data_IF_793235547299
#
_entry.id   IF_793235547299
#
_cell.length_a   1.000
_cell.length_b   1.000
_cell.length_c   1.000
_cell.angle_alpha   90.00
_cell.angle_beta   90.00
_cell.angle_gamma   90.00
#
_symmetry.space_group_name_H-M   'P 1'
#
loop_
_entity.id
_entity.type
_entity.pdbx_description
1 polymer ?
#
# COMPACT_ATOMS: atom_id res chain seq x y z
N UNK A 1 13.45 0.78 -8.28
CA UNK A 1 11.87 -0.24 -8.01
C UNK A 1 11.14 0.75 -6.67
N UNK A 2 9.98 1.46 -6.80
CA UNK A 2 9.36 1.58 -5.48
C UNK A 2 7.96 0.46 -5.31
N UNK A 3 6.92 1.17 -3.98
CA UNK A 3 6.31 0.67 -4.19
C UNK A 3 4.78 0.82 -5.27
N UNK A 4 5.06 1.25 -6.00
CA UNK A 4 4.40 1.29 -7.30
C UNK A 4 4.70 0.57 -8.05
N UNK A 5 5.90 0.26 -8.29
CA UNK A 5 6.57 -0.79 -9.17
C UNK A 5 6.25 -2.06 -8.75
N UNK A 6 6.35 -2.20 -7.02
CA UNK A 6 6.20 -3.10 -6.65
C UNK A 6 4.76 -4.34 -7.14
N UNK A 7 3.24 -2.80 -6.02
CA UNK A 7 2.06 -2.81 -6.68
C UNK A 7 1.79 -3.63 -8.15
N UNK A 8 1.81 -2.72 -9.43
CA UNK A 8 1.84 -2.67 -10.72
C UNK A 8 2.69 -4.26 -11.19
N UNK A 9 3.21 -5.19 -10.70
CA UNK A 9 3.88 -6.34 -11.32
C UNK A 9 3.33 -7.60 -10.22
N UNK A 10 2.50 -7.30 -9.42
CA UNK A 10 1.82 -8.68 -8.63
C UNK A 10 0.50 -9.15 -8.98
N UNK A 11 -0.08 -9.40 -8.03
CA UNK A 11 -1.55 -10.08 -8.46
C UNK A 11 -2.53 -10.79 -7.54
N UNK A 12 -1.79 -10.91 -6.53
CA UNK A 12 -2.68 -11.20 -4.95
C UNK A 12 -2.25 -9.99 -3.83
N UNK A 13 -1.89 -9.19 -4.42
CA UNK A 13 -1.47 -8.35 -2.63
C UNK A 13 -2.28 -7.32 -3.16
N UNK A 14 -3.00 -6.95 -1.73
CA UNK A 14 -4.38 -6.62 -1.57
C UNK A 14 -3.75 -5.39 -0.93
N UNK A 15 -2.63 -4.70 -0.30
CA UNK A 15 -2.42 -3.74 0.85
C UNK A 15 -1.02 -3.71 0.72
N UNK A 16 -0.33 -2.75 0.39
CA UNK A 16 1.01 -2.29 0.53
C UNK A 16 1.13 -1.30 1.62
N UNK A 17 2.34 -1.83 2.86
CA UNK A 17 2.83 -0.81 3.57
C UNK A 17 4.05 -0.25 3.49
N UNK A 18 4.27 0.69 2.74
CA UNK A 18 5.90 1.01 2.00
C UNK A 18 6.98 1.86 3.49
N UNK A 19 7.74 2.25 2.88
CA UNK A 19 8.94 2.62 3.61
C UNK A 19 10.01 3.00 2.85
N UNK A 20 10.93 3.36 3.87
CA UNK A 20 12.65 3.83 3.21
C UNK A 20 12.41 5.33 2.98
N UNK A 21 11.36 5.88 1.75
CA UNK A 21 11.37 7.23 1.35
C UNK A 21 11.10 8.35 2.08
N UNK A 22 10.55 7.98 3.51
CA UNK A 22 9.77 8.92 4.56
C UNK A 22 8.61 9.59 3.90
N UNK A 23 7.78 9.34 3.11
CA UNK A 23 6.88 9.83 2.64
C UNK A 23 5.47 9.45 3.20
N UNK A 24 5.08 10.85 3.15
CA UNK A 24 3.18 10.10 4.36
C UNK A 24 2.34 10.25 3.38
N UNK A 25 1.81 9.04 2.98
CA UNK A 25 1.50 8.61 1.80
C UNK A 25 -0.14 7.84 2.87
N UNK A 26 -1.22 8.32 2.49
CA UNK A 26 -2.28 7.72 2.90
C UNK A 26 -3.56 7.09 2.13
N UNK A 27 -3.99 6.03 2.31
CA UNK A 27 -5.17 5.63 1.96
C UNK A 27 -5.46 5.56 0.09
N UNK A 28 -3.69 5.64 -0.31
CA UNK A 28 -3.61 5.31 -1.93
C UNK A 28 -4.04 4.24 -2.98
N UNK A 29 -4.66 4.30 -3.67
CA UNK A 29 -4.70 3.03 -4.73
C UNK A 29 -3.86 3.28 -6.00
N UNK A 30 -3.32 1.50 -6.34
CA UNK A 30 -2.30 1.55 -7.39
C UNK A 30 -2.92 0.13 -7.87
N UNK A 31 -3.23 0.05 -9.49
CA UNK A 31 -3.62 -0.80 -10.16
C UNK A 31 -2.21 -1.72 -10.46
N UNK A 32 -2.76 -4.01 -9.86
CA UNK A 32 -1.62 -4.37 -10.22
C UNK A 32 -1.51 -4.91 -11.48
N UNK A 33 -1.06 -6.15 -11.89
CA UNK A 33 -0.67 -6.71 -12.76
C UNK A 33 -2.28 -7.20 -13.55
N UNK A 34 -3.31 -7.09 -12.92
CA UNK A 34 -4.45 -7.55 -13.56
C UNK A 34 -5.23 -6.65 -13.36
N UNK A 35 -5.02 -5.05 -13.05
CA UNK A 35 -5.91 -4.28 -13.03
C UNK A 35 -6.72 -4.07 -11.47
N UNK A 36 -6.67 -4.64 -10.54
CA UNK A 36 -7.26 -4.98 -9.20
C UNK A 36 -6.16 -3.97 -8.23
N UNK A 37 -7.29 -3.08 -7.42
CA UNK A 37 -7.27 -2.03 -6.96
C UNK A 37 -6.08 -2.55 -5.92
N UNK A 38 -4.69 -2.10 -5.66
CA UNK A 38 -3.95 -2.46 -3.89
C UNK A 38 -3.94 -0.84 -3.34
N UNK A 39 -4.17 -0.84 -2.17
CA UNK A 39 -4.06 -0.04 -1.03
C UNK A 39 -2.50 0.16 -0.95
N UNK A 40 -1.57 1.62 -0.84
CA UNK A 40 -0.51 1.75 -0.51
C UNK A 40 -0.58 2.61 0.96
N UNK A 41 0.44 2.81 1.67
CA UNK A 41 -0.11 3.54 2.67
C UNK A 41 1.79 3.82 3.01
N UNK A 42 2.24 4.92 3.78
CA UNK A 42 3.46 5.22 4.03
C UNK A 42 3.02 5.89 5.24
N UNK A 43 3.62 6.28 6.15
CA UNK A 43 3.66 7.12 7.46
C UNK A 43 4.85 7.86 7.64
N UNK A 44 5.34 8.54 7.32
CA UNK A 44 6.52 9.03 7.38
C UNK A 44 7.77 8.72 8.05
N UNK A 45 8.34 9.53 8.71
CA UNK A 45 9.31 8.64 9.47
C UNK A 45 9.19 9.72 11.10
N UNK A 46 10.52 8.95 11.62
CA UNK A 46 10.63 9.72 13.13
C UNK A 46 9.35 9.33 14.41
N UNK A 47 8.36 8.54 13.70
CA UNK A 47 7.41 7.93 14.85
C UNK A 47 6.71 9.48 14.96
N UNK A 48 6.80 9.98 13.77
CA UNK A 48 5.75 11.53 13.70
C UNK A 48 4.39 10.82 13.61
N UNK A 49 3.82 9.70 12.98
CA UNK A 49 2.79 9.33 12.86
C UNK A 49 2.69 7.55 13.20
N UNK A 50 1.56 7.32 13.34
CA UNK A 50 1.25 5.59 13.43
C UNK A 50 0.18 5.62 12.88
N UNK A 51 0.34 4.66 11.31
CA UNK A 51 -0.83 4.30 10.81
C UNK A 51 -1.45 3.10 11.47
N UNK A 52 -2.78 3.22 11.16
CA UNK A 52 -4.00 2.31 11.13
C UNK A 52 -4.47 1.60 9.93
N UNK A 53 -4.68 0.60 9.74
CA UNK A 53 -5.52 0.18 8.56
C UNK A 53 -6.76 -1.10 8.81
N UNK A 54 -7.80 -0.88 8.72
CA UNK A 54 -8.88 -1.65 8.78
C UNK A 54 -9.05 -2.30 8.08
N UNK A 55 -9.10 -3.34 7.81
CA UNK A 55 -9.50 -4.29 6.21
C UNK A 55 -10.65 -4.93 6.68
N UNK A 56 -11.84 -5.26 5.56
CA UNK A 56 -12.61 -5.92 5.81
C UNK A 56 -12.41 -7.12 4.58
N UNK A 57 -12.58 -8.60 5.23
CA UNK A 57 -12.27 -9.56 3.97
C UNK A 57 -13.52 -10.30 3.80
N UNK A 58 -13.87 -10.66 2.50
CA UNK A 58 -15.17 -11.14 2.35
C UNK A 58 -14.67 -12.56 2.02
N UNK A 59 -15.39 -13.79 2.74
CA UNK A 59 -15.06 -14.92 2.44
C UNK A 59 -15.71 -15.75 0.60
N UNK A 60 -14.83 -16.45 0.03
CA UNK A 60 -15.23 -16.10 -1.53
C UNK A 60 -16.43 -17.32 -1.57
#
# INVERSE_FOLDING_TARGET
>A
MNDYDVAGATLYVDVIIGGHSHTLLENHSHPNAEGRSVTIAQMAKSGFYIGRIDILLETK
#
